data_IF_693531514707
#
_entry.id   IF_693531514707
#
_cell.length_a   1.000
_cell.length_b   1.000
_cell.length_c   1.000
_cell.angle_alpha   90.00
_cell.angle_beta   90.00
_cell.angle_gamma   90.00
#
_symmetry.space_group_name_H-M   'P 1'
#
loop_
_entity.id
_entity.type
_entity.pdbx_description
1 polymer ?
#
# COMPACT_ATOMS: atom_id res chain seq x y z
N UNK A 1 10.35 11.62 3.55
CA UNK A 1 8.98 11.29 4.22
C UNK A 1 8.34 10.54 3.87
N UNK A 2 8.01 9.54 4.32
CA UNK A 2 7.11 8.52 4.42
C UNK A 2 5.59 8.60 5.60
N UNK A 3 4.47 8.06 5.10
CA UNK A 3 3.30 8.17 5.98
C UNK A 3 2.78 6.85 5.93
N UNK A 4 2.51 6.30 6.57
CA UNK A 4 1.92 4.75 6.83
C UNK A 4 0.67 5.41 8.35
N UNK A 5 -1.00 4.91 7.16
CA UNK A 5 -2.30 5.01 7.83
C UNK A 5 -2.56 3.54 7.57
N UNK A 6 -2.53 3.33 8.66
CA UNK A 6 -3.59 2.66 9.62
C UNK A 6 -5.11 2.47 9.72
N UNK A 7 -5.84 1.15 9.24
CA UNK A 7 -7.27 1.72 8.83
C UNK A 7 -7.37 -0.16 8.96
N UNK A 8 -9.24 0.41 9.54
CA UNK A 8 -9.66 -0.78 9.21
C UNK A 8 -9.78 -1.98 7.98
N UNK A 9 -9.52 -3.37 7.73
CA UNK A 9 -9.62 -3.88 7.11
C UNK A 9 -10.81 -3.14 5.85
N UNK A 10 -12.07 -3.38 5.94
CA UNK A 10 -12.88 -3.44 5.55
C UNK A 10 -13.21 -1.88 4.80
N UNK A 11 -12.65 -1.12 5.74
CA UNK A 11 -12.63 0.36 5.09
C UNK A 11 -11.30 0.69 4.19
N UNK A 12 -10.83 0.09 4.42
CA UNK A 12 -9.36 0.74 3.50
C UNK A 12 -8.51 0.56 1.81
N UNK A 13 -10.08 0.26 0.72
CA UNK A 13 -10.47 0.43 -0.28
C UNK A 13 -10.69 1.72 -0.68
N UNK A 14 -11.54 2.20 0.43
CA UNK A 14 -12.01 3.62 0.53
C UNK A 14 -11.58 4.78 1.04
N UNK A 15 -10.42 4.09 2.28
CA UNK A 15 -9.10 5.17 2.15
C UNK A 15 -8.16 4.80 1.67
N UNK A 16 -7.60 3.93 0.98
CA UNK A 16 -6.39 4.02 0.10
C UNK A 16 -7.04 5.42 -1.30
N UNK A 17 -8.27 5.42 -1.33
CA UNK A 17 -9.33 6.27 -2.89
C UNK A 17 -9.13 7.34 -2.01
N UNK A 18 -9.14 7.75 -1.04
CA UNK A 18 -9.42 8.94 -0.18
C UNK A 18 -7.81 9.02 -0.25
N UNK A 19 -6.67 8.85 -0.05
CA UNK A 19 -5.52 9.34 -0.07
C UNK A 19 -5.46 9.70 -1.25
N UNK A 20 -5.23 8.79 -2.13
CA UNK A 20 -4.68 9.17 -3.86
C UNK A 20 -5.38 10.36 -3.98
N UNK A 21 -6.49 10.70 -3.74
CA UNK A 21 -7.45 11.77 -4.17
C UNK A 21 -6.71 13.12 -3.42
N UNK A 22 -6.49 12.68 -1.81
CA UNK A 22 -5.80 13.88 -1.14
C UNK A 22 -4.80 14.52 -1.56
N UNK A 23 -3.68 13.42 -2.30
CA UNK A 23 -2.32 13.32 -2.67
C UNK A 23 -2.49 14.36 -3.48
N UNK A 24 -3.11 13.64 -4.47
CA UNK A 24 -3.62 14.92 -5.88
C UNK A 24 -3.92 16.56 -5.98
N UNK A 25 -4.96 16.02 -5.07
CA UNK A 25 -5.29 17.81 -5.05
C UNK A 25 -4.36 18.44 -4.02
N UNK A 26 -3.42 17.82 -3.33
CA UNK A 26 -2.47 18.44 -2.54
C UNK A 26 -1.12 19.31 -3.57
N UNK A 27 -0.82 18.39 -4.39
CA UNK A 27 -0.13 18.83 -5.40
C UNK A 27 -0.68 20.20 -6.89
N UNK A 28 -2.22 20.22 -6.97
CA UNK A 28 -2.32 20.76 -7.28
C UNK A 28 -2.48 21.99 -7.07
N UNK A 29 -2.52 21.86 -5.34
CA UNK A 29 -3.02 23.41 -4.02
C UNK A 29 -1.56 24.01 -4.40
N UNK A 30 -0.15 22.91 -4.79
CA UNK A 30 0.72 23.80 -4.55
C UNK A 30 1.03 24.67 -5.88
N UNK A 31 -0.08 24.48 -6.95
CA UNK A 31 0.36 25.28 -8.04
C UNK A 31 1.09 24.48 -9.23
N UNK A 32 0.88 22.70 -8.84
CA UNK A 32 1.53 22.18 -10.38
C UNK A 32 0.32 22.34 -10.90
N UNK A 33 0.54 22.73 -12.31
CA UNK A 33 -0.74 22.50 -13.31
C UNK A 33 -1.18 21.02 -13.51
N UNK A 34 -2.80 20.44 -13.67
CA UNK A 34 -3.06 19.88 -14.06
C UNK A 34 -2.80 19.24 -15.41
N UNK A 35 -2.33 19.65 -16.55
CA UNK A 35 -2.01 19.35 -17.78
C UNK A 35 -0.35 19.05 -17.61
N UNK A 36 0.04 18.91 -16.84
CA UNK A 36 1.87 18.06 -16.20
C UNK A 36 1.41 17.43 -15.63
N UNK A 37 0.29 17.08 -14.49
CA UNK A 37 0.20 15.76 -13.68
C UNK A 37 -0.27 14.89 -14.61
N UNK A 38 0.00 13.65 -14.11
CA UNK A 38 -0.81 12.65 -14.00
C UNK A 38 -1.04 11.62 -12.92
N UNK A 39 -2.10 11.07 -12.69
CA UNK A 39 -2.38 9.64 -11.84
C UNK A 39 -2.10 8.27 -12.98
N UNK A 40 -1.82 7.84 -12.30
CA UNK A 40 -1.64 6.21 -12.99
C UNK A 40 -1.68 5.18 -12.02
N UNK A 41 -2.53 4.24 -12.61
CA UNK A 41 -2.72 3.06 -11.44
C UNK A 41 -1.79 2.05 -11.81
N UNK A 42 -1.36 1.41 -11.02
CA UNK A 42 -0.44 0.31 -11.93
C UNK A 42 -1.61 -0.90 -11.71
N UNK A 43 -1.62 -1.87 -13.45
CA UNK A 43 -1.79 -3.12 -13.66
C UNK A 43 -1.70 -3.77 -12.22
N UNK A 44 -2.60 -4.96 -12.18
CA UNK A 44 -2.65 -6.08 -11.46
C UNK A 44 -0.96 -6.75 -11.39
N UNK A 45 -0.36 -6.67 -12.96
CA UNK A 45 1.11 -7.50 -13.55
C UNK A 45 1.82 -7.01 -12.60
N UNK A 46 2.13 -5.69 -12.20
CA UNK A 46 2.80 -4.87 -11.92
C UNK A 46 2.97 -4.23 -10.74
N UNK A 47 2.23 -4.81 -9.85
CA UNK A 47 2.03 -4.67 -8.13
C UNK A 47 2.95 -5.85 -7.17
N UNK A 48 3.66 -4.96 -6.90
CA UNK A 48 4.67 -5.78 -5.90
C UNK A 48 3.81 -6.75 -4.96
N UNK A 49 4.33 -7.65 -4.89
CA UNK A 49 4.05 -8.84 -4.06
C UNK A 49 3.23 -8.23 -2.64
N UNK A 50 3.03 -7.35 -1.98
CA UNK A 50 2.89 -6.64 -0.54
C UNK A 50 1.61 -6.11 -0.85
N UNK A 51 1.28 -5.55 -2.20
CA UNK A 51 0.30 -4.48 -2.62
C UNK A 51 -1.09 -5.34 -2.99
N UNK A 52 -1.95 -4.39 -2.77
CA UNK A 52 -3.06 -4.55 -3.10
C UNK A 52 -3.43 -3.57 -4.57
N UNK A 53 -2.64 -2.68 -3.96
CA UNK A 53 -3.02 -1.14 -5.53
C UNK A 53 -2.48 -0.41 -5.31
N UNK A 54 -2.03 0.03 -6.33
CA UNK A 54 -0.75 1.20 -6.16
C UNK A 54 -0.98 2.08 -7.33
N UNK A 55 -0.85 3.65 -7.10
CA UNK A 55 -0.98 4.66 -7.84
C UNK A 55 0.49 5.53 -7.78
N UNK A 56 0.82 5.83 -9.09
CA UNK A 56 1.78 7.15 -8.90
C UNK A 56 1.30 7.90 -9.45
N UNK A 57 1.59 9.26 -8.92
CA UNK A 57 1.49 10.45 -9.20
C UNK A 57 2.45 10.89 -9.96
N UNK A 58 2.79 11.38 -11.26
CA UNK A 58 3.49 11.49 -12.34
C UNK A 58 3.68 13.34 -12.79
N UNK A 59 4.57 13.33 -12.78
CA UNK A 59 4.66 15.05 -13.36
C UNK A 59 5.87 14.85 -14.56
N UNK A 60 4.86 15.83 -15.74
CA UNK A 60 6.20 15.74 -16.74
C UNK A 60 7.27 17.06 -16.83
N UNK A 61 8.37 16.41 -16.01
CA UNK A 61 9.34 17.42 -15.89
C UNK A 61 10.13 18.08 -17.18
N UNK A 62 10.63 19.33 -16.96
CA UNK A 62 11.29 19.71 -18.26
C UNK A 62 12.11 19.30 -18.40
N UNK A 63 13.06 18.43 -17.92
CA UNK A 63 14.13 17.84 -18.30
C UNK A 63 14.07 16.07 -18.97
N UNK A 64 12.59 15.99 -19.09
CA UNK A 64 12.32 15.02 -19.70
C UNK A 64 11.63 15.00 -21.03
N UNK A 65 12.06 14.26 -22.28
CA UNK A 65 11.74 14.06 -23.49
C UNK A 65 10.00 14.50 -23.00
N UNK A 66 9.16 15.28 -24.22
CA UNK A 66 7.95 15.62 -24.66
C UNK A 66 6.82 14.47 -24.03
N UNK A 67 5.98 14.08 -23.54
CA UNK A 67 5.27 13.12 -23.61
C UNK A 67 5.93 12.01 -22.54
N UNK A 68 6.91 12.22 -22.08
CA UNK A 68 7.55 11.57 -20.25
C UNK A 68 7.07 12.02 -19.23
N UNK A 69 6.86 11.01 -18.55
CA UNK A 69 6.60 11.47 -16.77
C UNK A 69 7.45 10.91 -15.94
N UNK A 70 7.65 12.00 -14.64
CA UNK A 70 8.39 11.37 -13.61
C UNK A 70 7.65 10.81 -12.53
N UNK A 71 7.86 10.00 -11.81
CA UNK A 71 7.21 10.00 -10.28
C UNK A 71 7.54 10.93 -9.82
N UNK A 72 6.15 10.86 -8.63
CA UNK A 72 6.45 12.17 -7.61
C UNK A 72 6.27 11.84 -6.59
N UNK A 73 4.79 10.86 -6.57
CA UNK A 73 5.02 10.20 -5.07
C UNK A 73 4.22 8.68 -5.83
N UNK A 74 4.10 7.49 -5.24
CA UNK A 74 3.63 6.46 -5.01
C UNK A 74 2.55 6.25 -3.75
N UNK A 75 1.59 6.17 -4.42
CA UNK A 75 0.79 5.48 -3.12
C UNK A 75 -0.07 4.22 -3.04
N UNK A 76 0.43 3.23 -1.83
CA UNK A 76 -0.12 1.95 -2.58
C UNK A 76 -1.14 1.81 -1.09
N UNK A 77 -1.54 0.34 -1.28
CA UNK A 77 -2.51 -0.39 -0.78
C UNK A 77 -1.62 -1.71 -0.51
N UNK A 78 -0.92 -1.60 0.84
CA UNK A 78 -0.33 -2.51 1.28
C UNK A 78 -0.99 -3.65 2.00
N UNK A 79 -2.56 -3.61 2.19
CA UNK A 79 -2.90 -4.69 2.82
C UNK A 79 -2.63 -4.93 4.28
N UNK A 80 -3.16 -6.15 4.96
CA UNK A 80 -2.47 -6.84 6.52
C UNK A 80 -0.66 -7.35 6.04
N UNK A 81 0.08 -6.88 4.77
CA UNK A 81 1.13 -7.68 4.58
C UNK A 81 2.04 -7.21 5.46
N UNK A 82 2.29 -6.10 6.24
CA UNK A 82 3.34 -5.57 7.15
C UNK A 82 3.44 -6.04 8.09
N UNK A 83 2.26 -5.69 9.05
CA UNK A 83 1.92 -6.35 10.51
C UNK A 83 2.00 -8.17 10.34
N UNK A 84 1.13 -8.33 9.04
CA UNK A 84 1.14 -9.91 9.20
C UNK A 84 2.97 -10.31 9.36
N UNK A 85 3.80 -9.72 8.39
CA UNK A 85 4.93 -10.84 8.06
C UNK A 85 5.88 -10.28 9.69
N UNK A 86 5.50 -8.80 10.26
CA UNK A 86 6.00 -8.73 11.45
C UNK A 86 5.65 -9.59 12.46
N UNK A 87 4.43 -10.15 12.54
CA UNK A 87 3.80 -11.20 13.62
C UNK A 87 4.47 -12.85 13.16
N UNK A 88 3.76 -12.63 11.51
CA UNK A 88 4.64 -14.55 11.63
C UNK A 88 5.39 -15.09 10.23
N UNK A 89 6.00 -13.83 9.86
CA UNK A 89 7.25 -14.41 9.14
C UNK A 89 7.03 -14.06 7.96
N UNK A 90 7.99 -14.18 7.11
CA UNK A 90 7.93 -14.37 5.37
C UNK A 90 6.63 -14.38 4.74
N UNK A 91 6.03 -13.79 4.46
CA UNK A 91 4.58 -14.53 3.28
C UNK A 91 5.15 -14.11 1.83
N UNK A 92 4.26 -14.94 0.87
CA UNK A 92 4.34 -15.53 -0.33
C UNK A 92 2.35 -15.35 -0.96
N UNK A 93 2.83 -15.05 -1.74
CA UNK A 93 1.23 -15.20 -2.51
C UNK A 93 1.46 -16.24 -3.22
N UNK A 94 -0.23 -16.84 -2.80
CA UNK A 94 -0.09 -18.46 -3.99
C UNK A 94 -1.81 -17.78 -4.06
N UNK A 95 -2.02 -18.07 -5.12
CA UNK A 95 -3.47 -18.10 -5.69
C UNK A 95 -4.42 -17.22 -5.05
N UNK A 96 -3.53 -15.56 -5.21
CA UNK A 96 -4.16 -14.49 -5.26
C UNK A 96 -4.22 -14.08 -3.33
N UNK A 97 -3.49 -15.21 -2.69
CA UNK A 97 -3.73 -14.64 -1.28
C UNK A 97 -2.41 -15.12 -0.12
N UNK A 98 -1.92 -13.80 0.64
CA UNK A 98 -0.98 -14.23 1.09
C UNK A 98 -0.74 -15.24 2.57
N UNK A 99 0.26 -15.70 2.44
CA UNK A 99 0.30 -16.94 2.82
C UNK A 99 1.71 -17.11 3.47
N UNK A 100 2.00 -18.01 4.76
CA UNK A 100 3.70 -18.48 5.52
C UNK A 100 4.22 -19.19 4.30
N UNK A 101 5.29 -18.51 4.16
CA UNK A 101 5.86 -19.10 3.14
C UNK A 101 6.73 -20.35 4.37
N UNK A 102 6.58 -21.97 4.03
CA UNK A 102 7.08 -22.62 4.28
C UNK A 102 7.87 -23.67 4.09
N UNK A 103 9.00 -24.20 4.74
CA UNK A 103 10.16 -25.18 4.04
C UNK A 103 9.28 -26.57 3.66
N UNK A 104 10.18 -27.59 3.60
CA UNK A 104 9.38 -28.91 3.26
C UNK A 104 9.08 -29.76 4.13
N UNK A 105 9.10 -29.75 5.47
CA UNK A 105 8.61 -30.13 6.43
C UNK A 105 7.16 -29.95 7.06
N UNK A 106 7.02 -28.29 6.71
CA UNK A 106 5.55 -27.55 6.99
C UNK A 106 6.02 -26.18 7.59
N UNK A 107 7.16 -26.29 8.11
CA UNK A 107 7.34 -25.32 9.31
C UNK A 107 8.19 -23.82 8.59
N UNK A 108 7.34 -22.74 9.02
CA UNK A 108 7.87 -21.45 8.44
C UNK A 108 9.43 -21.27 8.51
N UNK A 109 9.31 -20.90 7.02
CA UNK A 109 11.29 -20.94 6.66
C UNK A 109 11.73 -19.57 7.53
N UNK A 110 11.31 -18.71 7.70
CA UNK A 110 11.72 -17.31 7.77
C UNK A 110 10.17 -16.93 9.19
N UNK A 111 10.23 -16.79 11.10
CA UNK A 111 9.42 -16.54 11.52
C UNK A 111 9.48 -14.99 12.25
N UNK A 112 8.63 -14.17 12.10
CA UNK A 112 8.22 -13.39 12.73
C UNK A 112 8.15 -13.28 14.28
N UNK A 113 7.95 -12.47 15.05
CA UNK A 113 8.56 -11.89 16.37
C UNK A 113 7.75 -12.54 17.65
N UNK A 114 6.28 -13.00 16.32
CA UNK A 114 4.80 -14.11 17.32
C UNK A 114 4.81 -12.80 18.30
N UNK A 115 4.48 -11.38 17.87
CA UNK A 115 3.86 -10.72 19.12
C UNK A 115 2.44 -10.60 17.89
N UNK A 116 1.37 -10.26 18.83
CA UNK A 116 0.31 -9.64 18.70
C UNK A 116 -0.03 -7.92 18.46
N UNK A 117 0.08 -7.85 17.23
CA UNK A 117 0.03 -6.32 16.58
C UNK A 117 -0.90 -6.06 16.09
N UNK A 118 -2.29 -6.74 16.34
CA UNK A 118 -3.56 -6.78 16.36
C UNK A 118 -4.04 -5.33 17.01
N UNK A 119 -5.14 -5.25 16.69
CA UNK A 119 -5.47 -3.82 17.44
C UNK A 119 -7.53 -4.22 17.80
N UNK A 120 -7.41 -3.53 19.13
CA UNK A 120 -8.74 -3.88 19.87
C UNK A 120 -9.37 -2.40 19.87
N UNK A 121 -10.55 -2.67 18.54
CA UNK A 121 -11.37 -1.19 18.70
C UNK A 121 -12.47 -1.19 19.93
N UNK A 122 -12.62 -0.44 20.63
CA UNK A 122 -13.16 -0.04 21.62
C UNK A 122 -14.39 0.16 21.54
N UNK A 123 -14.94 1.13 20.12
CA UNK A 123 -16.19 1.07 20.19
C UNK A 123 -17.01 0.19 19.56
N UNK A 124 -16.14 -0.44 18.24
CA UNK A 124 -17.03 -1.88 17.65
C UNK A 124 -16.55 -2.98 18.47
N UNK A 125 -16.18 -2.83 19.34
CA UNK A 125 -15.66 -4.26 20.54
C UNK A 125 -15.06 -5.49 19.47
N UNK A 126 -14.44 -5.04 18.64
CA UNK A 126 -13.94 -6.45 17.25
C UNK A 126 -12.26 -5.50 17.24
N UNK A 127 -11.73 -6.61 17.04
CA UNK A 127 -10.06 -7.09 17.09
C UNK A 127 -9.78 -7.38 15.61
N UNK A 128 -8.84 -6.73 15.09
CA UNK A 128 -8.08 -6.92 13.69
C UNK A 128 -7.14 -6.71 13.58
N UNK A 129 -6.75 -7.31 12.37
CA UNK A 129 -5.18 -6.49 12.09
C UNK A 129 -5.17 -5.57 10.97
N UNK A 130 -4.92 -4.07 11.51
CA UNK A 130 -4.68 -3.13 10.67
C UNK A 130 -4.38 -3.15 9.07
N UNK A 131 -4.76 -2.65 8.22
CA UNK A 131 -4.22 -2.74 6.87
C UNK A 131 -3.82 -1.41 6.76
N UNK A 132 -2.55 -1.14 6.19
CA UNK A 132 -2.11 -0.44 6.15
C UNK A 132 -2.13 0.24 4.53
N UNK A 133 -2.07 1.89 4.51
CA UNK A 133 -2.01 2.42 3.16
C UNK A 133 -0.43 3.59 2.98
N UNK A 134 0.04 3.51 2.55
CA UNK A 134 0.78 4.37 2.45
C UNK A 134 0.94 5.32 1.05
N UNK A 135 0.50 6.25 1.47
CA UNK A 135 0.38 7.60 0.25
C UNK A 135 1.88 8.38 0.21
#
# INVERSE_FOLDING_TARGET
MEIEFFCRPDDSRAWYQFWRDRRWQWYLNLGLTEGRLQLREHHEAELAHYSRGTADIEYAFPFLADGEYGELEGIAHRGDFDLRSHMEGKLVRENGELVLETDSDGKPKYRGSGRDLSYFDDVSRERFVPHVIEP
#
